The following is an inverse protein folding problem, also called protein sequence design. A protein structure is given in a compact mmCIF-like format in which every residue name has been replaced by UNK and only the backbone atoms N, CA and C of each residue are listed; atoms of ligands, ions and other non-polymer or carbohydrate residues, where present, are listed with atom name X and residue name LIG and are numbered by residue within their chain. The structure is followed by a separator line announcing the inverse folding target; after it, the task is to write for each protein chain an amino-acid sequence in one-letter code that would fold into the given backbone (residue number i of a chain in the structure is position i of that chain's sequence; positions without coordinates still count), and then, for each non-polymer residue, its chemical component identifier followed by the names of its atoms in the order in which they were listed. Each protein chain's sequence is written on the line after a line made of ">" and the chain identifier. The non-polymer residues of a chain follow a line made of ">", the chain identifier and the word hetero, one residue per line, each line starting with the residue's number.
data_IF_655302910208
#
_entry.id   IF_655302910208
#
_cell.length_a   1.000
_cell.length_b   1.000
_cell.length_c   1.000
_cell.angle_alpha   90.00
_cell.angle_beta   90.00
_cell.angle_gamma   90.00
#
_symmetry.space_group_name_H-M   'P 1'
#
loop_
_entity.id
_entity.type
_entity.pdbx_description
1 polymer ?
#
# COMPACT_ATOMS: atom_id res chain seq x y z
N UNK A 1 9.73 -38.00 4.13
CA UNK A 1 8.67 -37.09 2.67
C UNK A 1 7.78 -36.83 2.48
N UNK A 2 7.54 -35.55 2.68
CA UNK A 2 6.30 -34.67 2.91
C UNK A 2 5.86 -34.91 1.15
N UNK A 3 4.76 -35.34 0.97
CA UNK A 3 3.97 -34.95 -0.02
C UNK A 3 4.39 -33.71 -0.89
N UNK A 4 4.32 -33.41 -2.42
CA UNK A 4 4.62 -32.00 -2.90
C UNK A 4 3.81 -31.75 -2.78
N UNK A 5 3.40 -30.33 -2.25
CA UNK A 5 1.95 -29.29 -1.89
C UNK A 5 1.05 -29.76 -3.29
N UNK A 6 0.04 -30.06 -3.15
CA UNK A 6 -1.15 -29.93 -3.86
C UNK A 6 -1.10 -29.05 -4.75
N UNK A 7 -1.31 -28.99 -6.17
CA UNK A 7 -1.12 -28.36 -7.27
C UNK A 7 -1.17 -26.88 -6.71
N UNK A 8 -0.51 -25.88 -6.80
CA UNK A 8 -0.81 -24.65 -6.80
C UNK A 8 -2.10 -24.20 -7.68
N UNK A 9 -3.17 -24.01 -7.16
CA UNK A 9 -4.06 -24.28 -8.17
C UNK A 9 -4.03 -22.84 -9.13
N UNK A 10 -4.44 -22.93 -10.10
CA UNK A 10 -4.33 -21.93 -10.90
C UNK A 10 -4.88 -20.60 -10.68
N UNK A 11 -4.34 -19.53 -10.21
CA UNK A 11 -5.56 -18.89 -10.15
C UNK A 11 -6.52 -18.31 -10.75
N UNK A 12 -6.11 -18.05 -11.91
CA UNK A 12 -7.24 -17.82 -12.96
C UNK A 12 -6.94 -16.30 -13.26
N UNK A 13 -5.80 -15.89 -12.91
CA UNK A 13 -5.85 -14.42 -12.63
C UNK A 13 -4.36 -14.12 -13.52
N UNK A 14 -4.29 -13.10 -14.82
CA UNK A 14 -2.95 -12.73 -15.63
C UNK A 14 -2.15 -13.02 -15.05
N UNK A 15 -0.98 -13.40 -15.27
CA UNK A 15 0.57 -13.63 -14.76
C UNK A 15 1.45 -12.65 -15.79
N UNK A 16 2.73 -12.81 -14.90
CA UNK A 16 3.88 -11.95 -15.95
C UNK A 16 3.84 -10.20 -15.14
N UNK A 17 4.50 -9.57 -15.34
CA UNK A 17 5.14 -8.29 -14.86
C UNK A 17 3.67 -7.29 -14.90
N UNK A 18 3.64 -6.29 -14.35
CA UNK A 18 2.79 -5.07 -14.80
C UNK A 18 2.85 -3.97 -15.24
N UNK A 19 2.00 -3.55 -16.13
CA UNK A 19 3.06 -2.54 -17.07
C UNK A 19 3.48 -1.05 -15.71
N UNK A 20 4.22 -0.45 -16.05
CA UNK A 20 4.95 0.71 -15.63
C UNK A 20 6.13 -0.36 -14.64
N UNK A 21 6.28 -1.30 -14.70
CA UNK A 21 7.76 -2.09 -13.64
C UNK A 21 7.36 -1.84 -12.18
N UNK A 22 8.79 -1.84 -11.55
CA UNK A 22 8.35 -1.67 -9.95
C UNK A 22 7.97 -0.34 -9.53
N UNK A 23 7.46 -0.25 -8.84
CA UNK A 23 6.80 0.86 -8.28
C UNK A 23 7.23 1.81 -6.83
N UNK A 24 8.35 2.34 -6.81
CA UNK A 24 8.08 3.01 -5.21
C UNK A 24 7.56 4.49 -4.68
N UNK A 25 6.61 3.88 -4.01
CA UNK A 25 5.42 5.05 -3.99
C UNK A 25 5.31 5.33 -2.45
N UNK A 26 5.61 6.03 -1.60
CA UNK A 26 5.36 6.00 0.18
C UNK A 26 4.30 6.77 -0.10
N UNK A 27 2.79 5.93 1.32
CA UNK A 27 1.87 6.75 1.16
C UNK A 27 1.56 8.21 2.25
N UNK A 28 1.26 9.27 1.72
CA UNK A 28 1.10 10.66 1.87
C UNK A 28 -0.70 10.65 2.37
N UNK A 29 -1.20 10.51 4.14
CA UNK A 29 -2.26 11.01 4.21
C UNK A 29 -2.29 12.07 3.97
N UNK A 30 -3.05 12.40 3.39
CA UNK A 30 -2.93 14.36 2.64
C UNK A 30 -3.55 15.08 3.83
N UNK A 31 -4.69 15.00 4.81
CA UNK A 31 -4.70 15.46 5.87
C UNK A 31 -3.87 15.63 7.14
N UNK A 32 -3.35 14.69 7.24
CA UNK A 32 -1.37 15.32 8.02
C UNK A 32 -0.77 16.62 7.89
N UNK A 33 -0.87 17.65 8.44
CA UNK A 33 -0.21 18.84 8.48
C UNK A 33 -0.50 19.36 6.66
N UNK A 34 -1.69 19.53 6.54
CA UNK A 34 -2.72 19.78 5.68
C UNK A 34 -2.38 21.17 5.65
N UNK A 35 -2.29 22.04 4.27
CA UNK A 35 -2.18 23.41 4.46
C UNK A 35 -4.23 23.46 4.09
N UNK A 36 -5.00 23.78 5.40
CA UNK A 36 -6.33 23.91 5.42
C UNK A 36 -7.11 24.98 4.55
N UNK A 37 -6.15 26.33 4.52
CA UNK A 37 -6.50 27.36 3.71
C UNK A 37 -6.50 27.23 1.92
N UNK A 38 -5.37 26.33 1.99
CA UNK A 38 -5.00 26.24 0.18
C UNK A 38 -5.64 24.62 -0.84
N UNK A 39 -5.14 23.91 0.81
CA UNK A 39 -5.41 22.22 0.37
C UNK A 39 -4.40 22.11 -0.10
N UNK A 40 -3.10 22.63 -0.06
CA UNK A 40 -1.64 22.59 -0.64
C UNK A 40 -1.31 21.16 0.10
N UNK A 41 -1.06 19.86 0.14
CA UNK A 41 -0.26 18.64 0.65
C UNK A 41 0.85 19.40 1.52
N UNK A 42 1.07 18.71 2.34
CA UNK A 42 2.43 19.59 3.27
C UNK A 42 2.62 18.74 4.39
N UNK A 43 3.99 18.78 4.65
CA UNK A 43 4.79 18.27 5.90
C UNK A 43 5.51 18.84 6.96
N UNK A 44 5.83 18.28 7.86
CA UNK A 44 6.46 18.95 8.94
C UNK A 44 7.83 17.94 9.20
N UNK A 45 7.52 16.60 8.38
CA UNK A 45 9.12 16.16 8.60
C UNK A 45 10.11 16.54 8.54
N UNK A 46 10.33 18.12 8.17
CA UNK A 46 11.73 18.21 8.30
C UNK A 46 11.84 19.74 9.13
N UNK A 47 10.57 19.53 10.24
CA UNK A 47 10.85 20.08 11.47
C UNK A 47 9.44 21.35 11.45
N UNK A 48 9.59 22.22 10.04
CA UNK A 48 8.46 23.03 10.04
C UNK A 48 7.47 22.80 8.96
N UNK A 49 6.14 23.31 8.83
CA UNK A 49 5.19 23.16 7.75
C UNK A 49 5.48 23.29 6.71
N UNK A 50 5.67 22.90 5.33
CA UNK A 50 6.19 22.78 4.32
C UNK A 50 5.64 22.30 3.38
N UNK A 51 5.26 23.06 1.60
CA UNK A 51 4.38 21.82 0.91
C UNK A 51 5.32 20.35 1.06
N UNK A 52 5.16 19.54 0.84
CA UNK A 52 5.99 18.57 0.42
C UNK A 52 6.43 18.29 -0.68
N UNK A 53 6.39 18.76 -1.69
CA UNK A 53 6.96 18.33 -3.01
C UNK A 53 8.32 19.45 -3.01
N UNK A 54 8.41 20.82 -1.65
CA UNK A 54 9.20 21.65 -1.76
C UNK A 54 10.54 21.14 -0.67
N UNK A 55 10.22 19.82 -0.17
CA UNK A 55 10.84 19.46 0.94
C UNK A 55 10.89 17.69 0.76
N UNK A 56 10.62 17.13 -0.26
CA UNK A 56 10.68 16.03 -0.41
C UNK A 56 11.57 15.29 -0.88
N UNK A 57 12.69 14.41 -0.47
CA UNK A 57 13.93 13.90 -1.71
C UNK A 57 13.74 13.40 -2.50
N UNK A 58 14.49 14.22 -3.67
CA UNK A 58 14.47 14.47 -4.80
C UNK A 58 14.26 13.02 -5.62
N UNK A 59 14.74 11.92 -4.72
CA UNK A 59 14.93 10.53 -5.59
C UNK A 59 13.67 9.93 -5.19
N UNK A 60 12.48 10.62 -4.63
CA UNK A 60 11.43 9.76 -4.52
C UNK A 60 10.54 9.73 -5.41
N UNK A 61 10.18 8.77 -6.87
CA UNK A 61 9.70 9.03 -7.89
C UNK A 61 8.35 9.26 -7.90
N UNK A 62 7.10 8.67 -6.72
CA UNK A 62 6.04 9.04 -6.97
C UNK A 62 5.68 9.06 -5.29
N UNK A 63 4.47 9.46 -4.94
CA UNK A 63 3.64 9.63 -4.07
C UNK A 63 1.96 9.19 -4.03
N UNK A 64 1.81 8.08 -3.12
CA UNK A 64 0.57 7.74 -2.70
C UNK A 64 -0.27 8.39 -1.95
N UNK A 65 -1.61 9.00 -2.78
CA UNK A 65 -2.25 10.00 -1.93
C UNK A 65 -3.29 9.07 -1.38
N UNK A 66 -3.58 9.28 0.10
CA UNK A 66 -4.37 8.65 0.79
C UNK A 66 -5.40 9.52 1.54
N UNK A 67 -6.59 9.45 2.14
CA UNK A 67 -7.48 8.34 1.47
C UNK A 67 -8.88 9.09 0.84
N UNK A 68 -9.54 8.61 -0.57
CA UNK A 68 -10.56 9.04 -0.91
C UNK A 68 -11.28 8.01 -0.56
N UNK A 69 -12.47 8.44 0.06
CA UNK A 69 -13.33 7.77 0.71
C UNK A 69 -15.03 7.93 0.03
N UNK A 70 -15.81 7.53 0.07
CA UNK A 70 -18.00 7.49 -0.33
C UNK A 70 -17.52 6.77 -1.44
N UNK A 71 -18.41 6.95 -2.38
CA UNK A 71 -18.72 6.92 -3.71
C UNK A 71 -17.91 6.98 -4.83
N UNK A 72 -17.78 6.46 -6.19
CA UNK A 72 -16.43 6.76 -6.99
C UNK A 72 -17.18 7.94 -7.89
N UNK A 73 -16.42 9.15 -7.93
CA UNK A 73 -17.34 10.29 -8.78
C UNK A 73 -17.88 11.06 -7.37
N UNK A 74 -18.26 10.79 -5.95
CA UNK A 74 -18.80 11.49 -5.35
C UNK A 74 -17.96 11.33 -4.16
N UNK A 75 -16.59 10.85 -4.19
CA UNK A 75 -15.78 10.21 -3.01
C UNK A 75 -15.11 12.34 -2.37
N UNK A 76 -14.77 12.02 -0.92
CA UNK A 76 -14.54 13.17 0.07
C UNK A 76 -12.88 12.36 0.30
N UNK A 77 -12.02 13.56 0.62
CA UNK A 77 -10.95 13.33 1.34
C UNK A 77 -10.65 14.38 3.15
N UNK A 78 -11.67 13.48 3.72
CA UNK A 78 -12.10 13.95 4.60
C UNK A 78 -12.38 15.12 4.96
N UNK A 79 -13.70 15.34 4.07
CA UNK A 79 -14.53 16.58 3.84
C UNK A 79 -13.69 17.50 3.04
N UNK A 80 -12.41 17.51 2.52
CA UNK A 80 -12.23 18.21 1.32
C UNK A 80 -12.69 17.87 0.36
N UNK A 81 -13.13 18.67 -0.50
CA UNK A 81 -13.76 18.00 -1.85
C UNK A 81 -12.76 18.23 -3.05
N UNK A 82 -13.11 16.62 -3.78
CA UNK A 82 -11.74 16.23 -4.35
C UNK A 82 -11.47 17.25 -5.72
N UNK A 83 -12.54 18.23 -6.46
CA UNK A 83 -11.73 19.33 -6.87
C UNK A 83 -11.02 20.36 -6.44
N UNK A 84 -11.04 20.75 -5.26
CA UNK A 84 -10.06 21.56 -4.40
C UNK A 84 -8.93 20.68 -4.12
N UNK A 85 -8.58 19.96 -3.80
CA UNK A 85 -7.65 18.73 -3.91
C UNK A 85 -6.83 19.04 -4.67
N UNK A 86 -7.47 18.67 -6.05
CA UNK A 86 -7.17 18.45 -7.03
C UNK A 86 -5.95 19.84 -7.96
N UNK A 87 -7.07 20.83 -7.68
CA UNK A 87 -6.71 22.11 -8.16
C UNK A 87 -5.86 22.82 -7.35
N UNK A 88 -5.18 22.13 -6.29
CA UNK A 88 -3.97 22.73 -4.91
C UNK A 88 -2.93 21.72 -5.20
N UNK A 89 -3.32 20.70 -5.99
CA UNK A 89 -1.75 19.76 -5.93
C UNK A 89 -1.53 19.06 -7.48
N UNK A 90 -2.49 18.77 -8.10
CA UNK A 90 -2.02 18.00 -9.37
C UNK A 90 -0.91 18.46 -10.15
N UNK A 91 -0.92 20.21 -10.64
CA UNK A 91 0.03 20.67 -11.38
C UNK A 91 1.35 20.60 -10.81
N UNK A 92 1.32 20.83 -9.35
CA UNK A 92 2.29 20.69 -8.71
C UNK A 92 3.07 19.58 -9.19
N UNK A 93 2.69 18.41 -9.08
CA UNK A 93 3.59 16.66 -8.95
C UNK A 93 3.62 16.82 -10.73
N UNK A 94 3.00 17.41 -11.43
CA UNK A 94 3.17 17.45 -13.03
C UNK A 94 4.48 18.56 -12.99
N UNK A 95 4.52 19.58 -12.81
CA UNK A 95 5.38 20.83 -12.58
C UNK A 95 6.81 19.75 -12.24
N UNK A 96 6.96 18.84 -11.06
CA UNK A 96 7.87 18.24 -10.07
C UNK A 96 8.37 17.25 -10.61
N UNK A 97 8.10 16.92 -11.81
CA UNK A 97 7.84 15.49 -12.57
C UNK A 97 7.39 14.53 -11.03
N UNK A 98 7.02 14.43 -10.66
CA UNK A 98 6.65 13.44 -9.49
C UNK A 98 5.45 12.81 -9.46
N UNK A 99 5.79 11.14 -9.51
CA UNK A 99 4.04 9.96 -10.17
C UNK A 99 3.46 10.73 -9.19
N UNK A 100 2.31 10.18 -9.21
CA UNK A 100 1.43 9.85 -7.75
C UNK A 100 0.14 8.65 -8.41
N UNK A 101 -0.33 7.98 -6.86
CA UNK A 101 -0.77 7.17 -6.92
C UNK A 101 -2.18 7.93 -6.20
N UNK A 102 -3.48 7.40 -6.73
CA UNK A 102 -4.59 7.84 -5.66
C UNK A 102 -5.17 6.76 -5.16
N UNK A 103 -5.01 7.13 -3.54
CA UNK A 103 -5.60 5.58 -2.57
C UNK A 103 -6.90 5.82 -2.14
N UNK A 104 -7.49 5.00 -2.24
CA UNK A 104 -8.91 4.96 -1.42
C UNK A 104 -9.20 3.78 -0.45
N UNK A 105 -10.10 4.33 0.07
CA UNK A 105 -10.96 3.38 1.95
C UNK A 105 -9.88 3.89 2.96
N UNK A 106 -8.67 2.66 3.33
CA UNK A 106 -8.21 2.98 4.39
C UNK A 106 -8.75 2.77 5.68
N UNK A 107 -8.61 2.46 6.96
CA UNK A 107 -9.11 2.16 8.32
C UNK A 107 -10.20 3.01 8.49
N UNK A 108 -10.31 3.85 8.57
CA UNK A 108 -11.17 4.91 8.69
C UNK A 108 -12.30 5.30 7.95
N UNK A 109 -12.40 4.19 7.03
CA UNK A 109 -13.19 4.43 6.12
C UNK A 109 -13.66 3.46 4.36
N UNK A 110 -14.54 3.84 4.01
CA UNK A 110 -14.55 2.84 2.84
C UNK A 110 -14.77 3.34 1.28
N UNK A 111 -14.30 3.22 0.72
CA UNK A 111 -14.81 3.31 -1.01
C UNK A 111 -15.25 2.49 -1.50
N UNK A 112 -16.47 2.87 -2.54
CA UNK A 112 -17.48 2.29 -3.15
C UNK A 112 -17.87 2.47 -4.37
N UNK A 113 -18.10 1.92 -5.45
CA UNK A 113 -18.36 2.12 -6.88
C UNK A 113 -19.11 0.97 -7.26
N UNK A 114 -20.24 2.32 -7.92
CA UNK A 114 -21.48 1.03 -8.28
C UNK A 114 -22.09 1.08 -9.95
N UNK A 115 -21.56 2.57 -10.26
CA UNK A 115 -21.36 2.05 -11.55
C UNK A 115 -20.63 2.68 -12.57
N UNK A 116 -19.83 2.32 -13.66
CA UNK A 116 -18.45 2.40 -14.69
C UNK A 116 -18.37 3.88 -14.77
N UNK A 117 -19.29 4.37 -14.59
CA UNK A 117 -19.57 6.13 -15.26
C UNK A 117 -18.83 6.81 -14.12
N UNK A 118 -19.18 6.58 -12.92
CA UNK A 118 -18.68 6.78 -11.55
C UNK A 118 -17.06 6.44 -11.50
N UNK A 119 -16.60 5.24 -11.81
CA UNK A 119 -15.51 5.08 -11.94
C UNK A 119 -14.18 6.14 -12.69
N UNK A 120 -15.30 5.87 -14.09
CA UNK A 120 -14.16 6.69 -14.94
C UNK A 120 -14.33 8.28 -14.49
N UNK A 121 -15.18 9.11 -14.04
CA UNK A 121 -15.52 10.42 -13.04
C UNK A 121 -14.28 10.64 -12.06
N UNK A 122 -14.32 9.50 -11.51
CA UNK A 122 -13.11 9.15 -10.33
C UNK A 122 -11.80 9.44 -10.96
N UNK A 123 -11.97 8.65 -11.91
CA UNK A 123 -10.23 8.34 -11.99
C UNK A 123 -9.56 9.70 -13.02
N UNK A 124 -10.31 10.18 -13.67
CA UNK A 124 -10.52 11.17 -14.75
C UNK A 124 -10.47 12.85 -13.93
N UNK A 125 -10.76 12.79 -13.11
CA UNK A 125 -10.49 13.85 -11.73
C UNK A 125 -9.21 13.98 -11.55
N UNK A 126 -8.76 12.82 -11.66
CA UNK A 126 -7.06 13.25 -11.07
C UNK A 126 -6.30 12.98 -12.43
N UNK A 127 -6.54 12.90 -13.46
CA UNK A 127 -5.99 12.38 -14.76
C UNK A 127 -4.97 13.65 -14.73
N UNK A 128 -3.71 12.95 -15.15
CA UNK A 128 -2.33 13.94 -15.51
C UNK A 128 -1.36 13.05 -16.24
N UNK A 129 -0.11 13.48 -16.94
CA UNK A 129 0.51 12.34 -17.44
C UNK A 129 1.57 11.85 -16.07
N UNK A 130 1.57 12.12 -14.89
CA UNK A 130 1.72 11.59 -13.95
C UNK A 130 0.93 10.92 -12.50
N UNK A 131 -0.23 10.22 -13.03
CA UNK A 131 -1.08 9.53 -12.27
C UNK A 131 -0.48 8.30 -13.05
N UNK A 132 -0.61 7.21 -12.12
CA UNK A 132 0.70 5.74 -12.85
C UNK A 132 -0.55 4.91 -11.85
N UNK A 133 -1.43 5.47 -10.88
CA UNK A 133 -2.12 4.05 -10.70
C UNK A 133 -2.89 4.53 -9.40
N UNK A 134 -4.43 3.58 -9.30
CA UNK A 134 -5.29 3.78 -8.27
C UNK A 134 -4.93 2.48 -7.21
N UNK A 135 -4.99 3.02 -6.12
CA UNK A 135 -5.43 1.92 -5.29
C UNK A 135 -6.66 1.58 -4.22
N UNK A 136 -6.45 0.77 -4.03
CA UNK A 136 -8.51 0.14 -3.19
C UNK A 136 -7.61 -0.50 -2.08
N UNK A 137 -7.29 0.16 -1.11
CA UNK A 137 -7.03 -0.05 0.69
C UNK A 137 -8.71 -0.49 1.41
N UNK A 138 -8.53 -1.89 1.20
CA UNK A 138 -9.61 -2.67 1.82
C UNK A 138 -9.54 -3.28 2.46
N UNK A 139 -9.56 -2.91 3.97
CA UNK A 139 -9.21 -3.35 5.18
C UNK A 139 -10.04 -4.08 5.72
N UNK A 140 -11.14 -3.44 6.32
CA UNK A 140 -12.09 -4.28 7.17
C UNK A 140 -13.86 -4.06 6.67
N UNK A 141 -14.68 -4.52 7.24
CA UNK A 141 -15.89 -4.11 7.15
C UNK A 141 -16.58 -3.91 6.15
N UNK A 142 -16.04 -3.98 4.90
CA UNK A 142 -16.72 -3.84 3.50
C UNK A 142 -17.56 -5.29 3.16
N UNK A 143 -18.81 -5.39 2.70
CA UNK A 143 -19.84 -6.73 2.29
C UNK A 143 -19.33 -7.01 1.15
N UNK A 144 -19.28 -8.20 0.64
CA UNK A 144 -19.40 -9.26 -0.36
C UNK A 144 -19.57 -8.40 -1.64
N UNK A 145 -20.87 -8.17 -1.26
CA UNK A 145 -21.21 -7.01 -2.86
C UNK A 145 -20.32 -6.18 -3.19
N UNK A 146 -20.07 -4.47 -1.87
CA UNK A 146 -19.75 -3.59 -2.88
C UNK A 146 -18.17 -4.04 -2.76
N UNK A 147 -17.54 -5.13 -2.08
CA UNK A 147 -16.00 -5.37 -2.93
C UNK A 147 -16.28 -5.77 -4.61
N UNK A 148 -16.94 -6.55 -4.61
CA UNK A 148 -17.68 -7.02 -5.90
C UNK A 148 -17.84 -6.22 -7.42
N UNK A 149 -18.61 -5.44 -6.63
CA UNK A 149 -19.54 -4.13 -7.55
C UNK A 149 -18.00 -2.98 -7.30
N UNK A 150 -17.34 -2.97 -6.84
CA UNK A 150 -16.13 -2.00 -7.09
C UNK A 150 -14.85 -2.81 -8.04
N UNK A 151 -15.14 -4.06 -7.97
CA UNK A 151 -13.81 -5.03 -8.60
C UNK A 151 -14.52 -4.77 -10.25
N UNK A 152 -16.06 -5.39 -10.30
CA UNK A 152 -16.39 -5.39 -11.73
C UNK A 152 -16.41 -3.65 -12.25
N UNK A 153 -16.18 -2.54 -11.72
CA UNK A 153 -16.64 -1.04 -12.05
C UNK A 153 -14.82 -1.07 -12.70
N UNK A 154 -14.01 -1.38 -11.90
CA UNK A 154 -12.81 -1.11 -12.64
C UNK A 154 -12.44 -2.32 -13.77
N UNK A 155 -13.20 -3.83 -13.79
CA UNK A 155 -12.98 -4.61 -14.97
C UNK A 155 -13.68 -3.86 -16.07
N UNK A 156 -14.77 -3.09 -15.44
CA UNK A 156 -15.49 -2.27 -17.08
C UNK A 156 -14.64 -1.08 -17.76
N UNK A 157 -14.02 -0.74 -17.18
CA UNK A 157 -13.36 0.61 -17.06
C UNK A 157 -11.80 0.49 -17.28
N UNK A 158 -11.24 -0.37 -17.32
CA UNK A 158 -10.06 -0.82 -17.26
C UNK A 158 -8.87 -0.49 -18.56
N UNK A 159 -10.13 -0.65 -19.58
CA UNK A 159 -9.66 -0.66 -20.82
C UNK A 159 -9.05 0.37 -21.74
N UNK A 160 -10.26 1.80 -20.91
CA UNK A 160 -10.13 2.92 -21.06
C UNK A 160 -8.92 3.71 -20.92
N UNK A 161 -7.75 2.70 -19.53
CA UNK A 161 -6.75 3.55 -18.84
C UNK A 161 -5.67 2.43 -18.66
N UNK A 162 -4.78 2.18 -19.78
CA UNK A 162 -4.40 0.73 -20.57
C UNK A 162 -2.71 0.81 -20.13
N UNK A 163 -2.14 2.27 -19.16
CA UNK A 163 -0.96 2.28 -18.76
C UNK A 163 -1.52 2.55 -17.11
N UNK A 164 -2.91 2.27 -16.49
CA UNK A 164 -2.74 2.86 -15.09
C UNK A 164 -2.70 1.61 -14.45
N UNK A 165 -2.23 1.20 -13.58
CA UNK A 165 -1.97 0.28 -12.24
C UNK A 165 -2.62 0.21 -11.17
N UNK A 166 -3.66 -0.83 -11.14
CA UNK A 166 -4.60 -0.98 -9.82
C UNK A 166 -4.39 -1.98 -8.98
N UNK A 167 -4.14 -1.16 -7.44
CA UNK A 167 -3.66 -1.89 -6.54
C UNK A 167 -4.46 -2.11 -5.46
N UNK A 168 -4.48 -3.30 -4.78
CA UNK A 168 -5.84 -3.61 -4.12
C UNK A 168 -4.50 -3.86 -2.41
N UNK A 169 -4.84 -3.35 -1.60
CA UNK A 169 -3.94 -3.28 -0.32
C UNK A 169 -4.82 -3.87 0.81
N UNK A 170 -4.65 -4.92 1.07
CA UNK A 170 -4.80 -5.94 2.28
C UNK A 170 -4.15 -6.44 3.12
N UNK A 171 -4.81 -6.16 4.50
CA UNK A 171 -3.91 -6.81 5.59
C UNK A 171 -4.02 -8.38 5.65
N UNK A 172 -3.04 -8.42 5.93
CA UNK A 172 -1.75 -9.68 5.99
C UNK A 172 -0.95 -10.71 7.49
N UNK A 173 -1.19 -11.22 7.88
CA UNK A 173 0.03 -11.90 8.61
C UNK A 173 0.94 -12.19 7.65
N UNK A 174 2.03 -13.01 8.53
CA UNK A 174 2.83 -13.60 7.99
C UNK A 174 3.71 -15.02 8.39
N UNK A 175 2.60 -15.73 8.79
CA UNK A 175 2.96 -16.77 9.57
C UNK A 175 3.99 -17.91 9.14
N UNK A 176 4.70 -18.16 9.88
CA UNK A 176 5.55 -19.49 9.47
C UNK A 176 5.41 -20.88 9.96
N UNK A 177 4.36 -20.86 11.04
CA UNK A 177 3.89 -22.83 10.79
C UNK A 177 3.70 -23.30 9.85
N UNK A 178 2.76 -22.85 9.17
CA UNK A 178 2.05 -23.32 7.58
C UNK A 178 0.61 -23.10 7.89
N UNK A 179 0.35 -22.64 9.16
CA UNK A 179 -1.18 -22.49 8.51
C UNK A 179 -1.71 -22.02 7.81
N UNK A 180 -1.07 -20.69 6.61
CA UNK A 180 -1.35 -20.27 5.84
C UNK A 180 -2.14 -20.86 4.43
N UNK A 181 -1.41 -22.21 4.53
CA UNK A 181 -2.10 -22.91 3.74
C UNK A 181 -3.26 -23.77 3.74
N UNK A 182 -4.18 -23.34 4.78
CA UNK A 182 -4.67 -24.48 5.99
C UNK A 182 -6.12 -23.56 6.31
N UNK A 183 -5.70 -22.55 6.58
CA UNK A 183 -6.83 -21.52 7.41
C UNK A 183 -7.29 -21.17 5.97
N UNK A 184 -8.76 -20.79 6.81
CA UNK A 184 -9.71 -20.37 5.75
C UNK A 184 -9.64 -19.37 4.49
N UNK A 185 -9.06 -17.93 5.26
CA UNK A 185 -8.43 -17.34 4.39
C UNK A 185 -6.56 -16.86 3.90
N UNK A 186 -5.95 -17.87 4.61
CA UNK A 186 -4.68 -17.94 4.53
C UNK A 186 -3.75 -17.10 5.79
N UNK A 187 -3.32 -16.32 5.11
CA UNK A 187 -3.11 -15.35 5.95
C UNK A 187 -3.52 -13.58 6.13
N UNK A 188 -4.14 -13.80 4.90
CA UNK A 188 -5.58 -12.28 4.57
C UNK A 188 -6.48 -12.76 6.09
N UNK A 189 -7.44 -11.37 5.97
CA UNK A 189 -8.32 -11.94 6.93
C UNK A 189 -9.39 -11.74 5.54
N UNK A 190 -10.65 -11.91 6.53
CA UNK A 190 -11.95 -12.19 5.51
C UNK A 190 -12.30 -11.43 4.88
N UNK A 191 -12.04 -9.97 4.53
CA UNK A 191 -11.84 -9.51 3.58
C UNK A 191 -11.20 -9.26 2.28
N UNK A 192 -9.79 -9.11 2.64
CA UNK A 192 -8.82 -9.59 1.99
C UNK A 192 -8.92 -10.42 1.25
N UNK A 193 -9.37 -11.75 1.63
CA UNK A 193 -9.65 -13.67 0.94
C UNK A 193 -11.22 -12.81 -0.10
N UNK A 194 -11.97 -12.18 0.49
CA UNK A 194 -13.26 -11.86 -0.77
C UNK A 194 -12.59 -10.79 -1.64
N UNK A 195 -11.85 -10.10 -1.40
CA UNK A 195 -11.16 -9.19 -2.65
C UNK A 195 -10.25 -10.29 -3.57
N UNK A 196 -9.26 -11.37 -2.98
CA UNK A 196 -8.93 -12.27 -3.88
C UNK A 196 -10.37 -13.05 -4.95
N UNK A 197 -11.10 -13.01 -3.83
CA UNK A 197 -12.24 -14.10 -5.20
C UNK A 197 -12.67 -13.26 -5.86
N UNK A 198 -13.30 -12.52 -5.95
CA UNK A 198 -13.69 -10.98 -6.37
C UNK A 198 -12.30 -10.65 -8.23
N UNK A 199 -11.25 -10.93 -7.44
CA UNK A 199 -10.60 -10.52 -8.94
C UNK A 199 -10.52 -12.17 -9.39
N UNK A 200 -10.73 -13.21 -8.91
CA UNK A 200 -10.60 -14.28 -9.47
C UNK A 200 -11.81 -14.64 -10.77
N UNK A 201 -12.85 -13.82 -10.38
CA UNK A 201 -14.25 -13.48 -11.04
C UNK A 201 -14.20 -12.55 -12.30
N UNK A 202 -13.33 -11.55 -11.73
CA UNK A 202 -13.06 -10.46 -12.68
C UNK A 202 -12.27 -9.97 -13.12
N UNK A 203 -11.10 -10.98 -13.55
CA UNK A 203 -9.35 -10.64 -13.84
C UNK A 203 -9.03 -9.46 -14.66
N UNK A 204 -8.59 -8.82 -13.74
CA UNK A 204 -8.31 -7.50 -14.33
C UNK A 204 -6.52 -7.22 -14.91
N UNK A 205 -6.49 -6.99 -16.25
CA UNK A 205 -4.88 -6.82 -16.72
C UNK A 205 -3.54 -6.11 -15.87
N UNK A 206 -3.95 -5.06 -15.42
CA UNK A 206 -2.99 -4.72 -14.76
C UNK A 206 -3.42 -4.37 -13.30
N UNK A 207 -3.38 -5.49 -12.88
CA UNK A 207 -3.63 -5.55 -11.22
C UNK A 207 -2.51 -5.42 -10.60
N UNK A 208 -2.34 -5.29 -9.08
CA UNK A 208 -1.52 -5.75 -8.28
C UNK A 208 -1.69 -5.92 -6.79
N UNK A 209 -1.43 -6.94 -5.74
CA UNK A 209 -1.68 -6.73 -4.76
C UNK A 209 -0.76 -6.78 -3.67
N UNK A 210 -1.42 -5.45 -3.04
CA UNK A 210 -0.05 -4.94 -1.93
C UNK A 210 -0.77 -5.26 -0.88
N UNK A 211 0.04 -5.85 0.28
CA UNK A 211 0.29 -6.29 1.23
C UNK A 211 0.44 -5.40 2.21
N UNK A 212 -0.03 -4.83 3.74
CA UNK A 212 -0.10 -4.36 4.29
C UNK A 212 0.80 -5.02 5.27
N UNK A 213 1.98 -5.11 5.39
CA UNK A 213 3.03 -6.20 6.09
C UNK A 213 3.28 -5.00 7.14
N UNK A 214 2.31 -5.14 8.38
CA UNK A 214 2.49 -4.40 9.81
C UNK A 214 1.29 -4.74 10.39
N UNK A 215 1.57 -4.53 11.48
CA UNK A 215 0.21 -4.39 13.08
C UNK A 215 -0.31 -6.11 12.98
N UNK A 216 0.63 -6.98 12.87
CA UNK A 216 0.06 -8.58 12.82
C UNK A 216 -0.21 -8.83 14.22
N UNK A 217 -0.05 -8.41 15.47
CA UNK A 217 -0.53 -8.91 16.13
C UNK A 217 0.65 -9.35 17.36
N UNK A 218 0.12 -10.10 18.49
CA UNK A 218 0.98 -10.86 20.03
C UNK A 218 2.12 -11.83 18.88
N UNK A 219 3.00 -11.33 19.04
CA UNK A 219 3.88 -12.39 18.34
C UNK A 219 4.18 -13.67 18.48
N UNK A 220 4.03 -14.35 17.53
CA UNK A 220 3.99 -16.13 17.07
C UNK A 220 4.12 -16.90 15.85
N UNK A 221 4.31 -17.87 15.60
CA UNK A 221 4.42 -18.94 14.43
C UNK A 221 3.61 -18.60 13.50
N UNK A 222 2.54 -18.76 14.12
CA UNK A 222 1.05 -18.30 13.50
C UNK A 222 0.88 -16.98 13.00
N UNK A 223 1.73 -16.16 13.43
CA UNK A 223 1.57 -14.33 12.95
C UNK A 223 2.46 -13.90 12.29
N UNK A 224 3.69 -14.26 12.64
CA UNK A 224 5.16 -13.64 11.88
C UNK A 224 6.15 -14.41 11.75
N UNK A 225 6.84 -14.38 11.45
CA UNK A 225 8.80 -14.85 11.33
C UNK A 225 9.04 -14.14 12.66
N UNK A 226 9.26 -15.25 13.68
CA UNK A 226 10.55 -15.08 15.00
C UNK A 226 11.86 -14.32 14.89
N UNK A 227 12.16 -13.61 15.58
CA UNK A 227 13.91 -13.19 15.62
C UNK A 227 14.43 -13.92 16.89
N UNK A 228 15.51 -13.56 17.53
CA UNK A 228 16.08 -14.64 18.04
C UNK A 228 15.55 -14.32 20.32
N UNK A 229 14.98 -12.78 20.48
CA UNK A 229 14.44 -12.60 21.18
C UNK A 229 12.47 -12.64 21.19
N UNK A 230 11.97 -13.76 20.47
CA UNK A 230 10.67 -14.33 20.27
C UNK A 230 9.78 -13.36 20.11
N UNK A 231 9.92 -11.80 19.45
CA UNK A 231 9.75 -10.92 18.94
C UNK A 231 9.28 -10.81 17.38
N UNK A 232 8.25 -10.04 16.71
CA UNK A 232 8.75 -10.17 15.26
C UNK A 232 9.37 -9.16 14.45
N UNK A 233 10.14 -10.30 13.57
CA UNK A 233 11.30 -10.31 12.62
C UNK A 233 10.19 -9.66 11.55
N UNK A 234 10.10 -7.82 11.19
CA UNK A 234 9.36 -7.02 10.90
C UNK A 234 9.88 -7.43 9.14
N UNK A 235 11.10 -7.28 8.65
CA UNK A 235 11.40 -7.58 7.37
C UNK A 235 11.20 -9.17 6.61
N UNK A 236 11.56 -9.85 7.74
CA UNK A 236 11.24 -11.33 7.41
C UNK A 236 10.06 -12.00 7.41
N UNK A 237 8.97 -11.26 8.30
CA UNK A 237 7.41 -11.56 8.36
C UNK A 237 6.95 -10.62 6.85
N UNK A 238 7.60 -9.60 6.27
CA UNK A 238 7.02 -9.02 5.11
C UNK A 238 7.25 -10.10 4.01
N UNK A 239 8.31 -10.98 3.98
CA UNK A 239 8.79 -11.34 2.99
C UNK A 239 8.31 -12.86 2.97
N UNK A 240 7.84 -13.38 4.04
CA UNK A 240 6.91 -14.41 4.49
C UNK A 240 6.08 -14.42 3.96
N UNK A 241 4.78 -13.10 4.41
CA UNK A 241 3.86 -12.84 3.76
C UNK A 241 3.51 -12.75 2.33
N UNK A 242 4.72 -12.17 1.70
CA UNK A 242 4.60 -12.44 -0.14
C UNK A 242 4.69 -13.98 0.06
N UNK A 243 5.42 -14.86 0.11
CA UNK A 243 5.57 -16.11 0.01
C UNK A 243 4.17 -17.12 0.15
N UNK A 244 3.74 -16.63 1.54
CA UNK A 244 2.06 -17.22 1.43
C UNK A 244 1.22 -17.00 0.75
N UNK A 245 1.41 -15.40 0.22
CA UNK A 245 0.42 -15.08 -0.24
C UNK A 245 0.42 -15.93 -2.10
N UNK A 246 1.50 -16.26 -2.19
CA UNK A 246 1.89 -16.73 -3.68
C UNK A 246 1.35 -18.22 -3.64
N UNK A 247 2.02 -18.59 -2.59
CA UNK A 247 1.93 -20.35 -2.30
C UNK A 247 0.01 -21.03 -1.98
N UNK A 248 -0.64 -19.91 -1.30
CA UNK A 248 -1.90 -19.89 -0.77
C UNK A 248 -2.93 -19.84 -2.12
N UNK A 249 -2.67 -18.13 -2.51
CA UNK A 249 -3.65 -18.01 -3.92
C UNK A 249 -3.41 -18.06 -5.61
N UNK A 250 -2.11 -18.43 -5.35
CA UNK A 250 -0.94 -18.43 -6.57
C UNK A 250 -0.81 -17.05 -7.52
N UNK A 251 -0.88 -15.93 -6.73
CA UNK A 251 -0.33 -14.79 -6.78
C UNK A 251 0.68 -14.45 -7.04
N UNK A 252 1.58 -14.14 -8.39
CA UNK A 252 2.90 -14.28 -8.92
C UNK A 252 3.59 -13.27 -8.29
N UNK A 253 5.08 -13.48 -8.11
CA UNK A 253 5.84 -12.26 -7.38
C UNK A 253 5.71 -10.65 -8.32
N UNK A 254 5.70 -10.96 -9.41
CA UNK A 254 5.51 -9.47 -10.18
C UNK A 254 4.40 -8.64 -10.27
N UNK A 255 3.09 -9.21 -9.75
CA UNK A 255 1.91 -8.78 -9.16
C UNK A 255 1.68 -8.84 -7.46
N UNK A 256 2.67 -9.10 -6.52
CA UNK A 256 2.47 -8.60 -5.42
C UNK A 256 3.46 -7.12 -5.24
N UNK A 257 2.82 -6.53 -3.97
CA UNK A 257 3.71 -5.08 -3.56
C UNK A 257 3.50 -5.08 -1.79
N UNK A 258 4.57 -4.72 -1.63
CA UNK A 258 4.47 -4.31 0.21
C UNK A 258 4.40 -3.50 0.85
N UNK A 259 3.46 -3.18 1.68
CA UNK A 259 3.97 -1.55 2.29
C UNK A 259 4.00 -1.91 4.07
N UNK A 260 5.32 -1.76 4.58
CA UNK A 260 5.54 -1.57 5.94
C UNK A 260 5.42 -0.16 6.25
N UNK A 261 4.72 -0.20 7.92
CA UNK A 261 4.89 0.38 8.09
C UNK A 261 6.05 1.13 9.25
N UNK A 262 6.98 2.44 8.73
CA UNK A 262 7.87 2.93 9.23
C UNK A 262 8.18 3.17 10.79
N UNK A 263 9.40 2.57 11.74
CA UNK A 263 9.46 2.65 12.30
C UNK A 263 8.52 2.00 13.80
N UNK A 264 7.71 2.43 14.93
CA UNK A 264 7.12 1.60 15.62
C UNK A 264 5.40 1.54 15.54
N UNK A 265 5.39 0.03 15.14
CA UNK A 265 3.93 -0.09 14.86
C UNK A 265 2.71 0.33 16.01
N UNK A 266 1.36 0.31 15.43
CA UNK A 266 0.35 0.11 16.89
C UNK A 266 0.61 -0.96 17.49
N UNK A 267 0.89 -2.15 16.69
CA UNK A 267 1.09 -3.20 17.94
C UNK A 267 2.50 -2.89 18.49
N UNK A 268 2.89 -2.72 19.64
CA UNK A 268 3.84 -2.07 20.53
C UNK A 268 5.31 -2.81 20.67
N UNK A 269 4.69 -3.96 19.86
CA UNK A 269 6.20 -4.71 20.21
C UNK A 269 6.80 -4.61 18.54
N UNK A 270 6.05 -4.15 17.53
CA UNK A 270 6.48 -4.61 16.81
C UNK A 270 7.51 -3.28 15.52
N UNK A 271 8.69 -3.22 15.43
CA UNK A 271 9.52 -2.01 15.09
C UNK A 271 9.89 -2.69 13.74
N UNK A 272 9.66 -1.76 12.58
CA UNK A 272 10.44 -1.81 11.55
C UNK A 272 11.49 -0.89 11.24
N UNK A 273 12.65 -1.36 11.18
CA UNK A 273 13.72 -0.88 11.28
C UNK A 273 14.35 -0.30 10.05
N UNK A 274 15.51 0.47 10.19
CA UNK A 274 16.51 0.68 8.72
C UNK A 274 16.39 -0.78 8.02
N UNK A 275 17.08 -1.61 9.12
CA UNK A 275 17.93 -3.09 8.25
C UNK A 275 16.63 -3.76 7.47
N UNK A 276 15.54 -3.43 8.00
CA UNK A 276 14.43 -4.37 7.32
C UNK A 276 13.75 -3.89 6.24
N UNK A 277 14.46 -2.59 6.43
CA UNK A 277 14.26 -1.72 4.77
C UNK A 277 14.99 -2.95 3.43
N UNK A 278 16.60 -2.61 4.30
CA UNK A 278 16.93 -3.28 3.23
C UNK A 278 16.54 -4.92 2.83
N UNK A 279 16.56 -5.48 4.06
CA UNK A 279 16.00 -6.79 3.63
C UNK A 279 14.22 -6.89 2.85
N UNK A 280 14.11 -6.28 3.23
CA UNK A 280 12.53 -5.97 2.16
C UNK A 280 13.05 -5.95 0.59
N UNK A 281 13.56 -4.67 0.78
CA UNK A 281 13.94 -4.26 -1.00
C UNK A 281 14.81 -5.57 -1.64
N UNK A 282 16.35 -5.76 -0.84
CA UNK A 282 16.96 -6.92 -1.61
C UNK A 282 16.32 -7.68 -2.19
N UNK A 283 15.22 -8.85 -0.98
CA UNK A 283 14.04 -9.72 -1.15
C UNK A 283 13.27 -9.00 -2.90
N UNK A 284 12.38 -8.01 -2.46
CA UNK A 284 11.77 -7.59 -3.79
C UNK A 284 11.94 -7.26 -5.00
N UNK A 285 13.65 -7.32 -4.91
CA UNK A 285 14.44 -7.02 -5.96
C UNK A 285 14.73 -8.15 -6.60
N UNK A 286 15.30 -9.30 -5.90
CA UNK A 286 15.87 -10.81 -6.20
C UNK A 286 14.42 -11.76 -6.96
N UNK A 287 13.21 -10.91 -6.50
CA UNK A 287 11.77 -11.86 -7.00
C UNK A 287 11.40 -11.03 -7.84
N UNK A 288 11.35 -9.79 -8.30
CA UNK A 288 10.74 -9.39 -9.10
C UNK A 288 9.42 -8.80 -8.58
N UNK A 289 9.51 -8.53 -7.52
CA UNK A 289 7.95 -7.48 -7.33
C UNK A 289 7.71 -6.36 -7.70
N UNK A 290 6.24 -6.37 -7.84
CA UNK A 290 5.81 -5.23 -8.50
C UNK A 290 6.19 -3.52 -7.98
N UNK A 291 6.01 -3.85 -6.42
CA UNK A 291 6.44 -2.79 -5.94
C UNK A 291 6.89 -2.59 -4.56
N UNK A 292 7.51 -1.56 -3.82
CA UNK A 292 7.22 -1.50 -2.26
C UNK A 292 6.96 -0.28 -2.07
N UNK A 293 5.99 0.21 -0.81
CA UNK A 293 5.77 1.57 -0.07
C UNK A 293 6.30 1.42 0.99
N UNK A 294 5.67 2.64 1.62
CA UNK A 294 6.04 2.29 3.67
C UNK A 294 4.54 3.67 3.87
N UNK A 295 4.10 3.05 4.83
CA UNK A 295 3.33 4.04 5.44
C UNK A 295 3.84 4.58 6.74
N UNK A 296 4.42 6.13 6.97
CA UNK A 296 3.73 6.98 5.65
C UNK A 296 4.72 7.80 5.68
N UNK A 297 4.94 8.98 5.02
CA UNK A 297 5.52 10.23 4.36
C UNK A 297 6.12 11.07 5.87
N UNK A 298 4.74 10.98 6.28
CA UNK A 298 4.71 12.20 7.77
C UNK A 298 5.31 11.23 8.83
N UNK A 299 5.53 9.95 9.04
CA UNK A 299 6.02 9.30 10.08
C UNK A 299 7.75 9.53 10.02
N UNK A 300 8.01 9.60 8.73
CA UNK A 300 9.33 9.80 8.78
C UNK A 300 10.66 10.73 9.18
N UNK A 301 10.10 10.78 10.31
CA UNK A 301 10.68 11.99 11.74
C UNK A 301 11.22 11.39 13.01
N UNK A 302 11.97 11.83 14.13
CA UNK A 302 12.04 11.17 14.90
C UNK A 302 11.26 11.91 15.75
N UNK A 303 10.83 10.83 16.89
CA UNK A 303 10.52 11.59 18.18
C UNK A 303 10.37 10.56 19.28
N UNK A 304 10.34 11.04 20.71
CA UNK A 304 10.68 10.28 21.86
C UNK A 304 8.70 9.12 22.58
N UNK A 305 8.16 8.91 21.94
CA UNK A 305 7.62 8.66 21.93
C UNK A 305 7.18 6.62 22.44
N UNK A 306 7.06 6.07 22.87
CA UNK A 306 6.69 4.62 23.09
C UNK A 306 6.11 4.11 22.40
N UNK A 307 4.69 4.93 21.94
CA UNK A 307 3.78 4.26 20.90
C UNK A 307 3.70 5.12 19.89
N UNK A 308 3.31 4.44 18.62
CA UNK A 308 3.10 4.71 17.16
C UNK A 308 2.36 6.11 17.25
N UNK A 309 2.49 6.70 16.01
CA UNK A 309 2.28 7.96 15.96
C UNK A 309 2.27 8.51 14.87
N UNK A 310 0.70 9.52 14.59
CA UNK A 310 0.55 9.57 12.86
C UNK A 310 1.77 10.48 12.15
N UNK A 311 2.25 11.14 13.01
CA UNK A 311 3.25 12.16 12.70
C UNK A 311 5.07 12.19 13.12
N UNK A 312 5.38 10.82 13.35
CA UNK A 312 6.75 10.34 13.84
C UNK A 312 6.81 8.89 13.73
N UNK A 313 7.92 8.74 13.69
CA UNK A 313 8.36 7.26 13.50
C UNK A 313 8.51 6.89 15.06
N UNK A 314 8.48 7.58 16.10
CA UNK A 314 8.74 6.88 17.52
C UNK A 314 9.92 6.05 17.50
N UNK A 315 11.56 6.58 16.92
CA UNK A 315 12.52 6.57 17.08
C UNK A 315 13.15 7.57 16.91
N UNK A 316 13.66 7.52 18.00
CA UNK A 316 14.75 8.87 18.40
C UNK A 316 16.26 8.92 17.36
N UNK A 317 16.62 7.55 17.00
CA UNK A 317 17.99 7.80 16.54
C UNK A 317 18.13 7.75 15.24
N UNK A 318 16.97 7.85 14.63
CA UNK A 318 16.52 7.66 13.00
C UNK A 318 16.32 9.44 12.30
N UNK A 319 17.03 9.74 11.78
CA UNK A 319 16.80 11.29 11.43
C UNK A 319 15.60 11.46 10.46
N UNK A 320 15.29 12.92 10.06
CA UNK A 320 14.47 13.18 9.74
C UNK A 320 14.39 12.74 8.16
N UNK A 321 13.44 12.25 7.26
CA UNK A 321 13.95 11.43 6.07
C UNK A 321 14.50 10.21 5.76
N UNK A 322 14.72 9.56 6.78
CA UNK A 322 15.98 8.84 7.10
C UNK A 322 15.45 7.37 6.35
N UNK A 323 14.29 6.79 6.22
CA UNK A 323 13.38 6.03 5.97
C UNK A 323 13.45 6.57 4.43
N UNK A 324 13.19 7.10 4.17
CA UNK A 324 13.28 7.54 2.87
C UNK A 324 14.52 7.35 1.81
N UNK A 325 15.13 8.18 2.48
CA UNK A 325 16.54 7.77 2.22
C UNK A 325 17.08 6.38 2.31
N UNK A 326 16.99 5.91 3.23
CA UNK A 326 17.05 4.15 3.13
C UNK A 326 16.41 3.78 1.57
N UNK A 327 15.22 3.80 1.56
CA UNK A 327 14.08 3.00 0.76
C UNK A 327 15.03 3.27 -0.42
N UNK A 328 15.21 4.54 -0.97
CA UNK A 328 16.42 5.00 -2.29
C UNK A 328 17.12 4.48 -2.72
N UNK A 329 18.18 4.42 -1.53
CA UNK A 329 19.47 4.08 -1.80
C UNK A 329 19.22 2.76 -1.66
N UNK A 330 18.41 1.93 -1.29
CA UNK A 330 18.49 0.06 -1.13
C UNK A 330 17.87 0.39 -2.96
N UNK A 331 17.34 1.08 -3.58
CA UNK A 331 16.77 0.91 -4.62
C UNK A 331 17.54 0.99 -6.26
N UNK A 332 18.09 1.95 -5.05
CA UNK A 332 19.72 2.32 -6.54
C UNK A 332 19.17 4.20 -7.11
N UNK A 333 18.17 4.47 -6.73
CA UNK A 333 17.59 5.98 -6.89
C UNK A 333 18.19 7.25 -6.75
#
# INVERSE_FOLDING_TARGET
>A
ITPPPADIADSGLPTGAVDGGFLFSPYKDVTISMNWNTNVMSTKVSGTLAPLLSVLPGKVPAVTWAFATGECGQESWAGIKPDALVAANVQSFVDHNTDYVISTGGAAGAFTCSTPEGMRTFINRYASKNLVGVDFDIEAGQSVAAINSLIQQVKAVEADYPNLRFSFTLATLGSTNGQSLSAPYGDLNATGYNVIQALKNNPLSNYTVNLMVMDYGPASTGVCALNSSGLCDMGQTAIQAAKNLTARFGIPSERIELTPMIGVNDVRDELFSLEDTDTVIEWAKAHQLAGVHFWSVDRDTPCYQESASPICSSVSTVTAWGWTQRFTAALGL
#
